data_IF_030548221058
#
_entry.id   IF_030548221058
#
_cell.length_a   1.000
_cell.length_b   1.000
_cell.length_c   1.000
_cell.angle_alpha   90.00
_cell.angle_beta   90.00
_cell.angle_gamma   90.00
#
_symmetry.space_group_name_H-M   'P 1'
#
loop_
_entity.id
_entity.type
_entity.pdbx_description
1 polymer ?
#
# COMPACT_ATOMS: atom_id res chain seq x y z
N UNK A 1 -5.68 11.87 23.88
CA UNK A 1 -4.59 11.70 23.93
C UNK A 1 -4.38 10.03 23.06
N UNK A 2 -4.80 9.49 22.16
CA UNK A 2 -4.62 8.90 21.59
C UNK A 2 -4.32 8.39 20.09
N UNK A 3 -3.44 9.07 19.56
CA UNK A 3 -3.01 9.17 18.31
C UNK A 3 -1.79 8.58 18.08
N UNK A 4 -1.28 7.44 18.33
CA UNK A 4 0.07 6.93 17.95
C UNK A 4 0.22 5.59 17.41
N UNK A 5 -1.24 4.28 17.61
CA UNK A 5 -1.07 3.30 17.14
C UNK A 5 -1.22 2.59 15.76
N UNK A 6 -2.07 3.67 14.59
CA UNK A 6 -2.02 3.26 13.58
C UNK A 6 -1.14 3.38 12.84
N UNK A 7 -0.35 3.60 13.39
CA UNK A 7 1.40 3.26 12.18
C UNK A 7 2.63 1.70 12.91
N UNK A 8 2.02 1.26 13.65
CA UNK A 8 2.43 -0.24 14.37
C UNK A 8 2.31 -0.98 14.12
N UNK A 9 0.71 -1.99 13.55
CA UNK A 9 0.04 -2.99 13.35
C UNK A 9 0.15 -3.80 12.06
N UNK A 10 1.14 -3.57 10.74
CA UNK A 10 1.30 -4.26 9.65
C UNK A 10 2.43 -5.18 9.86
N UNK A 11 3.34 -5.06 11.46
CA UNK A 11 4.53 -6.11 11.14
C UNK A 11 4.57 -6.92 10.90
N UNK A 12 3.33 -7.97 11.07
CA UNK A 12 3.85 -9.65 10.82
C UNK A 12 2.29 -10.08 9.31
N UNK A 13 1.48 -9.33 9.47
CA UNK A 13 0.33 -9.88 8.31
C UNK A 13 0.09 -8.65 7.50
N UNK A 14 1.14 -9.30 6.26
CA UNK A 14 1.25 -9.27 4.49
C UNK A 14 0.02 -9.02 3.99
N UNK A 15 -0.56 -10.00 4.56
CA UNK A 15 -2.13 -9.90 4.03
C UNK A 15 -3.22 -8.74 4.60
N UNK A 16 -2.57 -8.31 5.62
CA UNK A 16 -3.75 -7.39 6.42
C UNK A 16 -4.75 -6.50 5.45
N UNK A 17 -6.08 -6.39 5.50
CA UNK A 17 -7.03 -5.81 4.27
C UNK A 17 -6.71 -4.51 4.77
N UNK A 18 -7.05 -4.15 6.59
CA UNK A 18 -6.28 -2.51 6.61
C UNK A 18 -5.14 -2.01 5.84
N UNK A 19 -3.88 -2.95 6.39
CA UNK A 19 -3.02 -2.31 5.66
C UNK A 19 -2.82 -2.02 4.15
N UNK A 20 -3.40 -2.80 3.56
CA UNK A 20 -3.48 -2.90 1.71
C UNK A 20 -4.06 -1.74 1.93
N UNK A 21 -5.67 -1.46 1.77
CA UNK A 21 -6.52 -0.83 1.54
C UNK A 21 -5.86 1.11 1.95
N UNK A 22 -4.95 0.76 3.38
CA UNK A 22 -4.30 2.11 3.76
C UNK A 22 -3.17 2.94 2.79
N UNK A 23 -2.62 1.25 2.11
CA UNK A 23 -1.52 1.45 0.55
C UNK A 23 -1.58 2.27 -0.27
N UNK A 24 -2.48 1.49 -0.42
CA UNK A 24 -3.51 2.20 -2.03
C UNK A 24 -4.37 3.44 -1.90
N UNK A 25 -4.90 3.86 -0.50
CA UNK A 25 -4.96 5.41 -0.53
C UNK A 25 -4.11 6.03 -0.26
N UNK A 26 -2.62 5.78 0.23
CA UNK A 26 -1.69 6.58 0.27
C UNK A 26 -0.75 6.31 -1.19
N UNK A 27 -0.75 5.51 -2.16
CA UNK A 27 -0.58 6.00 -3.37
C UNK A 27 -1.12 6.63 -3.69
N UNK A 28 -2.69 6.57 -4.40
CA UNK A 28 -3.51 7.02 -4.74
C UNK A 28 -3.51 8.81 -4.20
N UNK A 29 -2.91 9.11 -3.19
CA UNK A 29 -2.73 10.55 -2.39
C UNK A 29 -1.75 11.26 -2.82
N UNK A 30 -0.45 10.20 -3.27
CA UNK A 30 0.74 10.21 -4.11
C UNK A 30 0.84 10.82 -5.35
N UNK A 31 -0.11 10.32 -6.03
CA UNK A 31 -0.12 10.24 -7.89
C UNK A 31 -0.87 11.57 -7.91
N UNK A 32 -1.90 11.56 -6.78
CA UNK A 32 -2.70 12.79 -6.63
C UNK A 32 -1.98 14.39 -6.81
N UNK A 33 -0.75 14.03 -5.32
CA UNK A 33 0.20 15.45 -5.44
C UNK A 33 1.06 15.79 -6.24
N UNK A 34 1.63 14.83 -7.42
CA UNK A 34 2.40 15.17 -8.61
C UNK A 34 3.26 15.53 -8.17
N UNK A 35 4.22 15.23 -6.30
CA UNK A 35 5.26 15.76 -6.18
C UNK A 35 6.36 14.79 -7.12
N UNK A 36 7.68 15.37 -7.27
CA UNK A 36 8.63 15.27 -7.31
C UNK A 36 9.05 14.22 -6.61
N UNK A 37 9.78 12.85 -7.54
CA UNK A 37 10.54 11.82 -6.91
C UNK A 37 11.79 12.55 -6.49
N UNK A 38 12.85 11.72 -6.06
CA UNK A 38 14.16 12.13 -5.32
C UNK A 38 15.05 12.02 -6.63
N UNK A 39 16.37 12.66 -6.39
CA UNK A 39 16.97 13.01 -7.32
C UNK A 39 17.99 11.52 -7.18
N UNK A 40 18.16 10.90 -8.59
CA UNK A 40 19.03 9.76 -8.86
C UNK A 40 17.58 8.85 -8.88
N UNK A 41 16.52 8.89 -9.17
CA UNK A 41 15.58 7.96 -9.00
C UNK A 41 15.51 7.73 -10.95
N UNK A 42 15.65 6.16 -10.80
CA UNK A 42 16.12 5.19 -12.16
C UNK A 42 14.61 4.34 -12.55
N UNK A 43 13.69 4.97 -11.79
CA UNK A 43 12.19 3.99 -12.32
C UNK A 43 11.25 4.85 -12.44
N UNK A 44 10.35 4.63 -13.18
CA UNK A 44 9.26 5.18 -13.45
C UNK A 44 7.98 4.77 -12.65
N UNK A 45 7.66 6.60 -12.03
CA UNK A 45 7.21 6.31 -10.44
C UNK A 45 5.47 5.51 -11.15
N UNK A 46 4.96 6.20 -12.39
CA UNK A 46 3.80 5.68 -12.68
C UNK A 46 3.70 4.15 -12.81
N UNK A 47 4.86 3.48 -13.08
CA UNK A 47 5.20 1.93 -13.38
C UNK A 47 4.97 1.86 -11.75
N UNK A 48 6.01 2.05 -11.09
CA UNK A 48 6.37 1.39 -9.71
C UNK A 48 4.84 1.66 -8.82
N UNK A 49 4.06 2.62 -9.11
CA UNK A 49 3.18 2.82 -8.20
C UNK A 49 2.03 2.36 -9.04
N UNK A 50 1.69 1.82 -9.79
CA UNK A 50 0.68 0.75 -10.92
C UNK A 50 0.99 -0.58 -10.11
N UNK A 51 2.57 -0.88 -10.13
CA UNK A 51 2.69 -2.37 -10.09
C UNK A 51 2.86 -2.19 -8.34
N UNK A 52 3.01 -1.64 -7.87
CA UNK A 52 2.41 -1.65 -6.00
C UNK A 52 1.10 -2.11 -6.17
N UNK A 53 0.54 -1.03 -6.72
CA UNK A 53 -1.21 -0.88 -6.85
C UNK A 53 -1.73 -2.76 -6.55
N UNK A 54 -1.45 -2.86 -8.34
CA UNK A 54 -1.66 -4.29 -8.83
C UNK A 54 -0.97 -5.92 -7.48
N UNK A 55 0.11 -5.57 -7.07
CA UNK A 55 0.11 -6.44 -5.63
C UNK A 55 -0.38 -6.09 -4.68
N UNK A 56 -1.17 -5.29 -3.69
CA UNK A 56 -1.43 -4.85 -3.19
C UNK A 56 -3.28 -5.76 -3.46
N UNK A 57 -3.76 -5.46 -4.41
CA UNK A 57 -4.94 -6.03 -5.01
C UNK A 57 -4.90 -7.44 -4.44
N UNK A 58 -3.84 -8.25 -5.37
CA UNK A 58 -3.84 -9.50 -4.90
C UNK A 58 -3.65 -9.86 -3.60
N UNK A 59 -3.04 -9.20 -2.65
CA UNK A 59 -2.78 -9.70 -1.47
C UNK A 59 -4.22 -9.59 -1.01
N UNK A 60 -5.19 -8.16 -1.19
CA UNK A 60 -6.51 -8.83 -0.88
C UNK A 60 -7.66 -9.65 -1.27
N UNK A 61 -7.00 -10.09 -2.48
CA UNK A 61 -8.03 -11.55 -2.85
C UNK A 61 -7.15 -12.56 -2.22
N UNK A 62 -6.01 -12.71 -2.24
CA UNK A 62 -5.30 -13.75 -1.59
C UNK A 62 -5.85 -13.93 0.12
N UNK A 63 -5.88 -12.57 0.46
CA UNK A 63 -6.63 -12.79 2.09
C UNK A 63 -8.33 -13.13 2.52
N UNK A 64 -8.70 -12.72 1.16
CA UNK A 64 -10.02 -13.66 1.23
C UNK A 64 -10.18 -14.62 1.30
N UNK A 65 -9.66 -15.34 0.10
CA UNK A 65 -9.51 -17.06 -0.39
C UNK A 65 -8.69 -17.79 1.32
N UNK A 66 -7.49 -17.25 2.12
CA UNK A 66 -7.31 -17.98 3.02
C UNK A 66 -8.11 -17.80 4.35
N UNK A 67 -8.57 -16.85 4.44
CA UNK A 67 -9.97 -16.80 5.20
C UNK A 67 -11.24 -17.18 5.67
N UNK A 68 -11.23 -18.31 4.19
CA UNK A 68 -12.36 -19.30 3.89
C UNK A 68 -11.47 -20.68 4.56
N UNK A 69 -12.62 -20.80 5.69
CA UNK A 69 -12.75 -22.52 6.57
C UNK A 69 -12.52 -23.25 5.51
#
# INVERSE_FOLDING_TARGET
MQLSYANVLCTDDYLSTECSENLIKCIDKFKRSRESTFTGNTCLVEDVTKLITLVIDAALVARRYLHKP
#
